data_IF_006441171227
#
_entry.id   IF_006441171227
#
_cell.length_a   1.000
_cell.length_b   1.000
_cell.length_c   1.000
_cell.angle_alpha   90.00
_cell.angle_beta   90.00
_cell.angle_gamma   90.00
#
_symmetry.space_group_name_H-M   'P 1'
#
loop_
_entity.id
_entity.type
_entity.pdbx_description
1 polymer ?
#
# COMPACT_ATOMS: atom_id res chain seq x y z
N UNK A 1 -1.23 35.57 7.78
CA UNK A 1 -0.84 34.18 8.36
C UNK A 1 -2.04 33.65 7.94
N UNK A 2 -2.72 33.36 6.99
CA UNK A 2 -3.87 32.33 6.53
C UNK A 2 -3.86 30.66 6.79
N UNK A 3 -4.41 30.70 8.07
CA UNK A 3 -4.43 28.88 8.32
C UNK A 3 -5.26 28.32 7.03
N UNK A 4 -4.32 27.26 6.51
CA UNK A 4 -5.12 26.14 5.73
C UNK A 4 -6.07 24.83 6.34
N UNK A 5 -7.38 25.22 6.20
CA UNK A 5 -8.19 24.06 6.67
C UNK A 5 -8.23 22.67 5.77
N UNK A 6 -7.83 21.85 6.39
CA UNK A 6 -7.36 20.46 5.94
C UNK A 6 -8.57 19.57 5.85
N UNK A 7 -9.52 20.26 5.09
CA UNK A 7 -10.88 19.35 4.43
C UNK A 7 -11.13 17.91 5.13
N UNK A 8 -11.89 17.41 5.83
CA UNK A 8 -12.20 16.36 6.16
C UNK A 8 -12.50 15.29 5.19
N UNK A 9 -11.03 14.25 5.16
CA UNK A 9 -11.37 13.45 3.86
C UNK A 9 -12.59 12.79 4.04
N UNK A 10 -13.61 12.45 2.82
CA UNK A 10 -15.08 12.05 3.37
C UNK A 10 -15.17 10.73 3.40
N UNK A 11 -14.14 9.62 3.16
CA UNK A 11 -14.29 8.39 3.67
C UNK A 11 -13.12 7.44 4.32
N UNK A 12 -13.30 7.69 5.11
CA UNK A 12 -11.65 6.71 5.88
C UNK A 12 -12.05 5.51 5.60
N UNK A 13 -10.93 4.62 4.77
CA UNK A 13 -10.86 3.16 4.39
C UNK A 13 -11.52 2.30 5.69
N UNK A 14 -11.28 2.77 7.07
CA UNK A 14 -11.74 1.58 8.03
C UNK A 14 -13.63 1.94 8.20
N UNK A 15 -14.21 3.39 7.67
CA UNK A 15 -15.32 3.30 7.73
C UNK A 15 -15.89 2.80 6.79
N UNK A 16 -15.45 2.86 5.45
CA UNK A 16 -16.00 1.52 4.37
C UNK A 16 -16.29 0.49 4.63
N UNK A 17 -14.78 -0.20 4.95
CA UNK A 17 -14.87 -1.55 5.68
C UNK A 17 -15.91 -1.95 6.49
N UNK A 18 -16.37 -1.10 7.47
CA UNK A 18 -17.57 -1.28 8.86
C UNK A 18 -18.62 -1.45 8.25
N UNK A 19 -19.19 -0.07 7.01
CA UNK A 19 -20.38 -0.24 6.28
C UNK A 19 -20.96 -1.40 5.39
N UNK A 20 -19.52 -2.04 4.83
CA UNK A 20 -19.82 -3.39 4.02
C UNK A 20 -20.28 -4.18 5.52
N UNK A 21 -19.87 -4.08 6.16
CA UNK A 21 -20.51 -5.64 7.17
C UNK A 21 -21.63 -5.18 7.84
N UNK A 22 -22.07 -3.84 7.85
CA UNK A 22 -23.02 -2.90 8.74
C UNK A 22 -24.62 -3.57 8.06
N UNK A 23 -24.47 -3.82 6.88
CA UNK A 23 -25.45 -3.81 5.79
C UNK A 23 -25.63 -4.88 5.07
N UNK A 24 -25.84 -5.98 5.66
CA UNK A 24 -25.75 -7.71 5.16
C UNK A 24 -26.40 -7.49 3.80
N UNK A 25 -26.40 -8.65 3.08
CA UNK A 25 -26.49 -9.32 1.55
C UNK A 25 -27.34 -8.46 1.04
N UNK A 26 -28.30 -8.35 1.23
CA UNK A 26 -29.66 -7.37 0.79
C UNK A 26 -29.08 -6.05 0.59
N UNK A 27 -28.00 -5.38 0.64
CA UNK A 27 -27.47 -4.04 0.01
C UNK A 27 -26.27 -4.30 -0.73
N UNK A 28 -26.00 -5.47 -1.04
CA UNK A 28 -25.15 -6.12 -1.86
C UNK A 28 -25.35 -6.06 -3.17
N UNK A 29 -27.16 -6.65 -3.47
CA UNK A 29 -28.14 -6.77 -4.50
C UNK A 29 -27.97 -5.73 -4.92
N UNK A 30 -28.61 -4.48 -4.20
CA UNK A 30 -29.24 -3.23 -5.25
C UNK A 30 -27.95 -2.39 -5.66
N UNK A 31 -26.81 -2.64 -4.91
CA UNK A 31 -25.79 -1.62 -5.59
C UNK A 31 -25.04 -2.85 -7.05
N UNK A 32 -25.23 -4.18 -6.82
CA UNK A 32 -24.48 -4.58 -7.63
C UNK A 32 -25.55 -4.38 -9.11
N UNK A 33 -26.49 -4.17 -9.17
CA UNK A 33 -27.27 -3.73 -10.34
C UNK A 33 -26.51 -2.55 -11.35
N UNK A 34 -25.96 -1.95 -10.57
CA UNK A 34 -25.17 0.15 -10.93
C UNK A 34 -23.53 -0.20 -10.93
N UNK A 35 -22.91 -1.64 -10.60
CA UNK A 35 -21.88 -2.00 -10.48
C UNK A 35 -21.37 -2.63 -12.08
N UNK A 36 -21.75 -1.47 -13.20
CA UNK A 36 -21.36 -1.82 -14.34
C UNK A 36 -19.54 -2.01 -14.47
N UNK A 37 -18.55 -3.50 -14.32
CA UNK A 37 -17.20 -3.37 -14.49
C UNK A 37 -17.09 -2.18 -15.50
N UNK A 38 -16.93 -0.99 -15.06
CA UNK A 38 -16.50 0.34 -16.15
C UNK A 38 -14.98 -0.14 -16.43
N UNK A 39 -14.75 -0.99 -16.99
CA UNK A 39 -12.96 -1.15 -17.60
C UNK A 39 -12.27 -0.21 -17.48
N UNK A 40 -11.19 -0.02 -16.44
CA UNK A 40 -10.86 0.81 -15.74
C UNK A 40 -9.86 1.69 -17.36
N UNK A 41 -10.81 2.57 -17.77
CA UNK A 41 -10.17 3.60 -19.02
C UNK A 41 -9.20 4.26 -18.52
N UNK A 42 -8.19 4.50 -17.29
CA UNK A 42 -7.09 4.62 -16.84
C UNK A 42 -6.19 3.75 -17.11
N UNK A 43 -5.97 2.59 -17.44
CA UNK A 43 -5.22 1.61 -17.88
C UNK A 43 -4.10 2.32 -19.11
N UNK A 44 -5.07 3.27 -20.12
CA UNK A 44 -4.58 3.52 -21.20
C UNK A 44 -3.58 4.37 -21.44
N UNK A 45 -3.44 5.59 -20.48
CA UNK A 45 -2.39 6.75 -20.18
C UNK A 45 -1.41 6.79 -19.32
N UNK A 46 -1.25 5.54 -18.87
CA UNK A 46 -0.46 5.40 -17.32
C UNK A 46 1.14 5.58 -18.34
N UNK A 47 1.75 6.96 -17.79
CA UNK A 47 3.20 7.32 -18.15
C UNK A 47 4.35 6.53 -16.91
N UNK A 48 5.07 5.60 -16.87
CA UNK A 48 6.09 5.11 -16.19
C UNK A 48 7.35 6.03 -16.45
N UNK A 49 7.91 6.43 -15.39
CA UNK A 49 8.86 6.81 -15.15
C UNK A 49 10.22 6.20 -14.65
N UNK A 50 9.20 4.78 -13.84
CA UNK A 50 10.84 3.96 -13.50
C UNK A 50 10.30 2.66 -13.42
N UNK A 51 10.97 1.94 -13.76
CA UNK A 51 10.49 0.56 -13.67
C UNK A 51 11.70 -0.61 -13.32
N UNK A 52 11.19 -1.59 -12.81
CA UNK A 52 12.52 -2.65 -12.47
C UNK A 52 11.30 -3.77 -12.24
N UNK A 53 12.17 -5.08 -12.04
CA UNK A 53 11.64 -6.19 -12.19
C UNK A 53 11.02 -6.67 -11.00
N UNK A 54 11.41 -5.93 -9.64
CA UNK A 54 10.83 -5.89 -8.19
C UNK A 54 10.89 -4.78 -7.54
N UNK A 55 9.46 -4.10 -7.37
CA UNK A 55 9.13 -3.14 -6.72
C UNK A 55 8.58 -3.34 -4.96
N UNK A 56 9.85 -2.95 -4.33
CA UNK A 56 9.52 -3.22 -3.05
C UNK A 56 9.10 -1.96 -2.00
N UNK A 57 7.59 -1.83 -1.86
CA UNK A 57 7.14 -0.77 -0.33
C UNK A 57 6.89 -1.16 1.05
N UNK A 58 8.04 -0.25 0.94
CA UNK A 58 8.55 -0.17 2.51
C UNK A 58 9.70 -0.74 2.76
N UNK A 59 10.69 0.19 3.49
CA UNK A 59 12.17 -0.39 3.94
C UNK A 59 12.43 -0.22 5.24
N UNK A 60 11.13 -1.21 5.30
CA UNK A 60 11.59 -2.04 6.97
C UNK A 60 12.33 -2.89 7.01
N UNK A 61 12.86 -3.94 7.93
CA UNK A 61 13.21 -5.04 8.03
C UNK A 61 12.85 -6.31 6.94
N UNK A 62 11.53 -6.46 6.84
CA UNK A 62 11.26 -7.08 5.95
C UNK A 62 11.49 -6.94 4.40
N UNK A 63 11.13 -5.73 4.14
CA UNK A 63 11.31 -5.28 2.68
C UNK A 63 12.89 -4.94 2.29
N UNK A 64 13.76 -4.49 3.30
CA UNK A 64 15.23 -4.82 2.86
C UNK A 64 15.61 -6.15 2.51
N UNK A 65 15.37 -6.92 3.60
CA UNK A 65 15.88 -8.25 3.47
C UNK A 65 15.37 -8.98 1.93
N UNK A 66 14.43 -8.16 1.40
CA UNK A 66 13.23 -9.14 0.45
C UNK A 66 14.00 -8.27 -0.65
N UNK A 67 14.69 -7.03 -0.26
CA UNK A 67 15.20 -6.45 -1.73
C UNK A 67 16.42 -6.61 -1.83
N UNK A 68 17.34 -7.41 -0.53
CA UNK A 68 18.88 -8.10 -0.74
C UNK A 68 18.45 -8.95 -1.27
N UNK A 69 17.77 -9.98 -1.02
CA UNK A 69 17.69 -11.60 -1.73
C UNK A 69 16.99 -11.37 -3.36
N UNK A 70 16.69 -10.50 -3.32
CA UNK A 70 16.24 -10.29 -4.98
C UNK A 70 17.13 -9.66 -6.19
N UNK A 71 18.04 -8.46 -5.36
CA UNK A 71 19.30 -8.56 -6.27
C UNK A 71 20.26 -9.29 -6.09
N UNK A 72 20.28 -10.25 -4.49
CA UNK A 72 21.12 -11.29 -5.57
C UNK A 72 20.72 -12.24 -6.32
N UNK A 73 19.48 -12.62 -6.85
CA UNK A 73 19.44 -13.06 -7.80
C UNK A 73 19.34 -11.99 -9.03
N UNK A 74 20.13 -10.96 -9.01
CA UNK A 74 20.78 -10.57 -9.95
C UNK A 74 19.44 -9.70 -10.40
N UNK A 75 18.06 -9.46 -10.13
CA UNK A 75 16.97 -8.43 -10.28
C UNK A 75 17.02 -7.14 -10.44
N UNK A 76 16.71 -6.53 -10.69
CA UNK A 76 16.45 -4.74 -10.69
C UNK A 76 15.46 -4.64 -9.52
N UNK A 77 15.61 -3.72 -8.61
CA UNK A 77 14.98 -3.46 -7.64
C UNK A 77 14.81 -1.72 -7.17
N UNK A 78 13.33 -1.65 -6.90
CA UNK A 78 12.96 -0.21 -6.18
C UNK A 78 12.18 -0.72 -5.30
N UNK A 79 13.04 0.46 -4.59
CA UNK A 79 12.62 0.46 -3.21
C UNK A 79 11.84 1.16 -2.83
N UNK A 80 10.52 1.54 -2.63
CA UNK A 80 9.57 3.02 -1.80
C UNK A 80 9.66 2.90 -0.73
N UNK A 81 9.90 4.19 -0.17
CA UNK A 81 9.57 4.27 1.76
C UNK A 81 8.98 5.92 1.84
N UNK A 82 8.29 5.57 3.15
CA UNK A 82 7.17 6.29 2.99
C UNK A 82 7.98 7.32 4.22
N UNK A 83 9.38 7.24 4.73
CA UNK A 83 9.27 7.98 5.60
C UNK A 83 10.40 8.32 4.61
N UNK A 84 11.19 9.31 5.94
CA UNK A 84 12.64 10.07 5.06
C UNK A 84 13.86 9.30 5.81
N UNK A 85 13.78 8.59 6.28
CA UNK A 85 15.09 7.34 6.39
C UNK A 85 14.33 5.82 6.63
N UNK A 86 15.32 5.31 6.08
CA UNK A 86 15.22 3.62 6.65
C UNK A 86 14.70 2.96 8.12
N UNK A 87 14.10 1.75 7.97
CA UNK A 87 14.42 1.03 9.23
C UNK A 87 13.11 0.51 9.37
N UNK A 88 12.23 1.70 9.28
CA UNK A 88 10.97 1.72 9.74
C UNK A 88 10.74 0.85 11.16
N UNK A 89 9.76 -0.18 11.83
CA UNK A 89 9.39 -0.22 12.95
C UNK A 89 11.21 -1.23 13.32
N UNK A 90 11.42 -1.37 12.59
CA UNK A 90 12.76 -2.36 13.20
C UNK A 90 14.11 -1.63 13.41
N UNK A 91 14.06 0.18 13.62
CA UNK A 91 15.17 0.29 13.86
C UNK A 91 14.63 0.65 15.78
N UNK A 92 13.37 0.38 15.68
CA UNK A 92 12.76 0.61 17.24
C UNK A 92 12.52 -0.74 18.35
N UNK A 93 13.47 -1.88 17.21
CA UNK A 93 12.99 -2.71 18.24
C UNK A 93 14.55 -3.79 18.98
N UNK A 94 15.63 -2.99 18.62
CA UNK A 94 16.75 -3.10 19.63
C UNK A 94 17.45 -3.98 19.28
N UNK A 95 17.10 -4.34 17.94
CA UNK A 95 17.44 -5.53 17.05
C UNK A 95 17.24 -7.30 17.83
N UNK A 96 16.13 -7.11 18.35
CA UNK A 96 15.46 -8.55 18.82
C UNK A 96 15.07 -8.90 17.56
N UNK A 97 16.17 -10.50 17.73
CA UNK A 97 14.98 -11.32 16.15
C UNK A 97 14.69 -12.76 16.94
N UNK A 98 13.77 -13.13 17.17
CA UNK A 98 13.60 -14.03 17.62
C UNK A 98 14.01 -15.36 16.73
N UNK A 99 14.77 -15.86 17.02
CA UNK A 99 15.16 -17.54 15.73
C UNK A 99 14.97 -18.26 17.07
N UNK A 100 13.35 -18.54 16.82
CA UNK A 100 12.92 -19.33 17.77
C UNK A 100 13.58 -20.85 16.36
N UNK A 101 13.27 -22.29 16.94
CA UNK A 101 13.48 -23.72 16.41
C UNK A 101 13.85 -24.55 17.51
#
# INVERSE_FOLDING_TARGET
MSENLKKPNPVSRRSFLKTSVAKGAAGVAAAAVGLHPKEAEAANSITWHRSADVVVVGAGVSGLACACAARDTGASVIVVEENFDIGGRGIMSGGSIQLGG
#
